data_IF_493496915760
#
_entry.id   IF_493496915760
#
_cell.length_a   1.000
_cell.length_b   1.000
_cell.length_c   1.000
_cell.angle_alpha   90.00
_cell.angle_beta   90.00
_cell.angle_gamma   90.00
#
_symmetry.space_group_name_H-M   'P 1'
#
loop_
_entity.id
_entity.type
_entity.pdbx_description
1 polymer ?
#
# COMPACT_ATOMS: atom_id res chain seq x y z
N UNK A 1 11.85 16.09 7.63
CA UNK A 1 11.00 15.58 6.00
C UNK A 1 11.71 14.09 6.07
N UNK A 2 10.78 13.18 6.75
CA UNK A 2 10.58 11.78 7.20
C UNK A 2 10.57 10.98 5.85
N UNK A 3 11.55 10.59 4.90
CA UNK A 3 11.23 10.13 4.33
C UNK A 3 10.77 8.90 4.19
N UNK A 4 9.30 8.73 3.61
CA UNK A 4 7.93 7.47 4.09
C UNK A 4 8.97 6.33 3.09
N UNK A 5 9.69 6.22 2.73
CA UNK A 5 10.06 4.47 2.32
C UNK A 5 9.76 4.06 3.65
N UNK A 6 8.38 3.07 3.40
CA UNK A 6 7.86 1.87 4.13
C UNK A 6 9.04 1.40 5.13
N UNK A 7 8.50 1.41 6.64
CA UNK A 7 9.31 0.75 7.40
C UNK A 7 9.43 -1.10 6.84
N UNK A 8 8.63 -1.68 6.20
CA UNK A 8 9.02 -3.17 5.38
C UNK A 8 9.93 -2.55 4.37
N UNK A 9 10.10 -2.01 3.67
CA UNK A 9 11.23 -1.61 2.62
C UNK A 9 12.54 -1.66 3.08
N UNK A 10 12.91 -1.30 4.14
CA UNK A 10 14.26 -0.64 4.88
C UNK A 10 14.59 -2.78 5.37
N UNK A 11 13.69 -3.59 5.56
CA UNK A 11 14.25 -4.38 6.53
C UNK A 11 15.23 -5.55 5.13
N UNK A 12 16.39 -5.61 5.30
CA UNK A 12 17.52 -5.81 4.63
C UNK A 12 17.28 -7.32 3.92
N UNK A 13 16.43 -7.75 4.24
CA UNK A 13 15.84 -9.31 3.56
C UNK A 13 15.46 -9.16 2.11
N UNK A 14 15.53 -8.92 1.01
CA UNK A 14 15.03 -8.94 -0.54
C UNK A 14 13.80 -10.04 -0.15
N UNK A 15 12.88 -9.67 -0.02
CA UNK A 15 11.58 -10.75 -0.43
C UNK A 15 11.22 -10.76 -1.85
N UNK A 16 10.33 -11.56 -2.42
CA UNK A 16 9.89 -11.41 -3.48
C UNK A 16 9.02 -10.05 -3.88
N UNK A 17 9.90 -9.45 -5.05
CA UNK A 17 8.70 -8.43 -5.70
C UNK A 17 8.34 -8.72 -6.87
N UNK A 18 7.17 -8.44 -6.83
CA UNK A 18 5.98 -8.65 -8.16
C UNK A 18 5.77 -6.96 -9.11
N UNK A 19 5.51 -6.68 -10.21
CA UNK A 19 5.07 -5.80 -10.56
C UNK A 19 3.74 -6.26 -11.74
N UNK A 20 2.94 -5.44 -11.44
CA UNK A 20 1.93 -5.36 -12.58
C UNK A 20 1.66 -4.10 -13.37
N UNK A 21 1.62 -4.17 -13.96
CA UNK A 21 0.80 -2.74 -15.28
C UNK A 21 -0.55 -2.92 -16.17
N UNK A 22 -1.41 -2.44 -15.55
CA UNK A 22 -2.68 -2.82 -16.20
C UNK A 22 -3.11 -1.12 -16.68
N UNK A 23 -4.38 -1.34 -17.61
CA UNK A 23 -5.31 -0.39 -17.72
C UNK A 23 -6.07 0.15 -16.84
N UNK A 24 -6.09 1.09 -16.84
CA UNK A 24 -7.10 1.68 -15.68
C UNK A 24 -8.80 1.71 -15.82
N UNK A 25 -8.92 0.66 -16.35
CA UNK A 25 -10.14 0.37 -16.69
C UNK A 25 -10.77 -0.70 -15.95
N UNK A 26 -12.02 -0.81 -15.25
CA UNK A 26 -12.69 -1.62 -14.42
C UNK A 26 -12.69 -3.33 -14.53
N UNK A 27 -12.52 -3.29 -15.92
CA UNK A 27 -12.15 -5.22 -16.55
C UNK A 27 -10.94 -5.57 -15.57
N UNK A 28 -9.82 -5.15 -15.62
CA UNK A 28 -8.93 -5.46 -15.77
C UNK A 28 -7.98 -5.01 -14.68
N UNK A 29 -8.82 -4.68 -13.57
CA UNK A 29 -8.43 -4.58 -11.69
C UNK A 29 -8.56 -5.51 -10.77
N UNK A 30 -9.57 -6.77 -10.99
CA UNK A 30 -9.30 -7.93 -10.99
C UNK A 30 -8.45 -8.64 -11.34
N UNK A 31 -7.50 -8.46 -12.39
CA UNK A 31 -6.13 -8.96 -12.34
C UNK A 31 -5.71 -8.68 -10.53
N UNK A 32 -5.31 -7.20 -10.45
CA UNK A 32 -4.60 -6.73 -9.05
C UNK A 32 -5.11 -7.26 -7.77
N UNK A 33 -6.21 -7.26 -7.66
CA UNK A 33 -7.01 -8.08 -6.85
C UNK A 33 -6.75 -9.49 -6.48
N UNK A 34 -6.50 -10.09 -7.42
CA UNK A 34 -6.29 -11.40 -7.55
C UNK A 34 -4.61 -12.24 -7.30
N UNK A 35 -3.75 -10.88 -7.46
CA UNK A 35 -2.25 -11.16 -7.14
C UNK A 35 -2.22 -10.89 -5.82
N UNK A 36 -3.00 -10.15 -5.25
CA UNK A 36 -3.25 -9.27 -3.96
C UNK A 36 -3.43 -10.70 -2.67
N UNK A 37 -4.42 -11.29 -3.15
CA UNK A 37 -4.91 -12.06 -2.63
C UNK A 37 -4.06 -13.49 -1.97
N UNK A 38 -3.46 -14.26 -3.73
CA UNK A 38 -2.34 -15.11 -3.95
C UNK A 38 -1.17 -14.79 -2.80
N UNK A 39 -0.99 -13.74 -3.08
CA UNK A 39 0.29 -13.06 -2.16
C UNK A 39 0.19 -13.04 -0.57
N UNK A 40 -0.81 -12.96 -0.11
CA UNK A 40 -1.73 -12.76 1.40
C UNK A 40 -1.72 -14.32 1.48
N UNK A 41 -2.52 -15.28 1.01
CA UNK A 41 -2.31 -16.68 1.09
C UNK A 41 -1.02 -17.79 0.90
N UNK A 42 -0.02 -16.98 0.19
CA UNK A 42 1.78 -17.55 0.52
C UNK A 42 2.14 -17.21 1.39
N UNK A 43 1.80 -16.00 2.10
CA UNK A 43 2.59 -15.35 3.44
C UNK A 43 1.53 -15.88 4.63
N UNK A 44 0.79 -16.90 4.25
CA UNK A 44 -0.06 -17.17 5.73
C UNK A 44 -0.65 -16.20 6.28
N UNK A 45 -1.06 -15.20 6.21
CA UNK A 45 -2.69 -14.36 6.51
C UNK A 45 -3.78 -14.78 6.83
N UNK A 46 -4.14 -14.58 7.58
CA UNK A 46 -5.46 -14.98 8.08
C UNK A 46 -6.80 -14.75 6.83
N UNK A 47 -7.60 -15.75 7.12
CA UNK A 47 -8.52 -15.23 5.88
C UNK A 47 -9.11 -13.40 6.03
N UNK A 48 -9.31 -13.10 6.60
CA UNK A 48 -10.00 -11.48 7.00
C UNK A 48 -8.65 -10.57 6.41
N UNK A 49 -7.28 -10.97 6.94
CA UNK A 49 -6.82 -10.42 6.20
C UNK A 49 -6.51 -10.41 5.03
N UNK A 50 -6.71 -11.70 4.15
CA UNK A 50 -6.51 -11.54 2.65
C UNK A 50 -8.06 -11.31 1.73
N UNK A 51 -9.00 -10.71 2.94
CA UNK A 51 -9.98 -10.35 2.20
C UNK A 51 -9.81 -8.51 2.43
N UNK A 52 -9.26 -8.19 3.13
CA UNK A 52 -8.82 -6.59 3.86
C UNK A 52 -7.68 -6.49 2.32
N UNK A 53 -6.68 -7.10 2.53
CA UNK A 53 -5.74 -6.78 1.05
C UNK A 53 -6.33 -6.90 -0.07
N UNK A 54 -7.41 -7.58 -0.35
CA UNK A 54 -7.96 -7.74 -1.90
C UNK A 54 -9.06 -6.52 -1.90
N UNK A 55 -9.94 -5.90 -0.62
CA UNK A 55 -10.34 -4.56 -0.72
C UNK A 55 -9.79 -3.61 -0.57
N UNK A 56 -8.76 -3.55 0.36
CA UNK A 56 -8.06 -2.22 0.12
C UNK A 56 -7.03 -2.23 -1.61
N UNK A 57 -7.11 -2.79 -2.14
CA UNK A 57 -6.36 -3.11 -3.34
C UNK A 57 -7.15 -2.28 -4.51
N UNK A 58 -8.28 -2.89 -4.18
CA UNK A 58 -9.41 -2.57 -4.96
C UNK A 58 -10.09 -0.94 -5.33
N UNK A 59 -9.90 -0.41 -3.88
CA UNK A 59 -10.40 0.55 -3.41
C UNK A 59 -8.96 1.65 -3.75
N UNK A 60 -7.96 1.24 -3.45
CA UNK A 60 -6.82 2.09 -4.10
C UNK A 60 -6.58 2.33 -5.71
N UNK A 61 -6.92 0.94 -6.30
CA UNK A 61 -6.83 1.11 -7.74
C UNK A 61 -7.82 2.00 -8.25
N UNK A 62 -9.23 1.67 -7.81
CA UNK A 62 -9.84 2.60 -7.86
C UNK A 62 -10.53 4.47 -7.99
N UNK A 63 -9.37 4.43 -6.85
CA UNK A 63 -9.30 5.69 -6.41
C UNK A 63 -8.07 6.43 -7.57
N UNK A 64 -6.78 5.78 -7.76
CA UNK A 64 -5.99 6.15 -9.06
C UNK A 64 -6.58 6.19 -10.26
N UNK A 65 -7.30 5.42 -10.42
CA UNK A 65 -8.14 5.32 -12.03
C UNK A 65 -9.20 6.55 -12.16
N UNK A 66 -9.46 7.10 -11.39
CA UNK A 66 -9.90 8.51 -11.39
C UNK A 66 -9.18 10.10 -11.89
N UNK A 67 -7.72 9.67 -11.35
CA UNK A 67 -7.03 10.65 -11.27
C UNK A 67 -5.73 10.56 -12.56
N UNK A 68 -6.48 9.60 -12.93
CA UNK A 68 -5.62 9.15 -13.97
C UNK A 68 -5.29 9.80 -15.52
N UNK A 69 -3.94 10.79 -16.26
CA UNK A 69 -4.03 11.17 -17.51
C UNK A 69 -4.56 10.34 -18.71
N UNK A 70 -5.83 10.34 -18.88
CA UNK A 70 -6.74 9.97 -20.30
C UNK A 70 -6.28 8.22 -19.92
N UNK A 71 -5.48 7.73 -21.28
CA UNK A 71 -5.54 6.20 -20.51
C UNK A 71 -4.21 5.23 -20.02
N UNK A 72 -3.41 6.09 -19.33
CA UNK A 72 -2.42 6.45 -18.78
C UNK A 72 -2.53 4.81 -18.04
N UNK A 73 -1.36 3.80 -17.93
CA UNK A 73 -1.45 2.32 -17.23
C UNK A 73 -1.87 2.69 -15.54
N UNK A 74 -2.44 1.90 -14.92
CA UNK A 74 -2.11 1.87 -13.17
C UNK A 74 -0.41 0.64 -13.37
N UNK A 75 0.70 1.43 -12.57
CA UNK A 75 1.40 0.13 -12.29
C UNK A 75 1.23 -0.11 -10.28
N UNK A 76 1.48 -1.17 -10.06
CA UNK A 76 1.09 -1.92 -8.87
C UNK A 76 2.51 -3.02 -8.46
N UNK A 77 3.28 -2.54 -7.55
CA UNK A 77 4.31 -3.24 -7.17
C UNK A 77 4.51 -3.77 -5.98
N UNK A 78 4.47 -5.16 -5.82
CA UNK A 78 3.81 -5.73 -4.00
C UNK A 78 5.66 -6.13 -3.78
N UNK A 79 5.24 -6.19 -3.04
CA UNK A 79 7.06 -6.36 -1.98
C UNK A 79 6.75 -7.12 -0.57
N UNK A 80 7.07 -8.27 -0.68
CA UNK A 80 6.45 -9.76 0.39
C UNK A 80 8.33 -9.11 1.32
N UNK A 81 7.79 -9.06 2.45
CA UNK A 81 9.29 -9.29 3.94
C UNK A 81 8.90 -10.35 4.62
N UNK A 82 9.46 -10.00 5.88
CA UNK A 82 9.25 -11.17 6.91
C UNK A 82 8.58 -10.46 7.63
N UNK A 83 7.91 -8.98 7.52
CA UNK A 83 7.34 -8.28 8.77
C UNK A 83 5.80 -8.32 7.92
N UNK A 84 5.27 -8.60 6.28
CA UNK A 84 4.29 -8.40 5.59
C UNK A 84 4.48 -7.81 4.40
N UNK A 85 3.25 -7.93 3.82
CA UNK A 85 3.07 -7.12 2.77
C UNK A 85 3.33 -5.33 2.46
N UNK A 86 3.97 -4.91 1.46
CA UNK A 86 4.26 -3.60 1.02
C UNK A 86 3.72 -3.40 -0.61
N UNK A 87 2.63 -2.85 -0.97
CA UNK A 87 1.94 -2.78 -2.05
C UNK A 87 2.19 -1.10 -2.04
N UNK A 88 3.09 -0.68 -3.45
CA UNK A 88 2.54 0.84 -4.37
C UNK A 88 2.07 0.52 -5.27
N UNK A 89 0.86 1.35 -5.33
CA UNK A 89 0.19 1.90 -6.82
C UNK A 89 0.09 3.06 -7.30
N UNK A 90 0.66 3.63 -8.36
CA UNK A 90 0.42 4.91 -9.20
C UNK A 90 0.14 4.45 -10.54
N UNK A 91 -0.44 6.03 -10.65
CA UNK A 91 -0.86 6.20 -12.19
C UNK A 91 -0.14 7.58 -12.62
N UNK A 92 0.34 7.60 -13.81
CA UNK A 92 0.73 9.27 -14.59
C UNK A 92 -0.60 10.36 -14.13
N UNK A 93 -0.85 11.19 -13.93
CA UNK A 93 -1.39 12.23 -13.75
C UNK A 93 -0.95 13.57 -14.44
N UNK A 94 -1.82 14.61 -14.83
CA UNK A 94 -2.03 15.86 -14.95
C UNK A 94 -1.11 16.59 -13.83
N UNK A 95 -0.68 17.52 -14.25
CA UNK A 95 -0.08 18.39 -13.10
C UNK A 95 -0.97 19.21 -12.10
N UNK A 96 -0.68 19.02 -11.06
CA UNK A 96 -1.31 19.43 -9.55
C UNK A 96 -2.81 19.08 -9.30
N UNK A 97 -2.94 17.32 -10.54
CA UNK A 97 -3.35 16.38 -9.39
C UNK A 97 -3.15 15.91 -7.91
N UNK A 98 -4.09 15.77 -7.11
CA UNK A 98 -3.73 15.38 -5.64
C UNK A 98 -4.15 13.78 -6.19
N UNK A 99 -3.70 12.96 -4.75
CA UNK A 99 -4.65 11.78 -4.00
C UNK A 99 -5.60 12.35 -3.29
N UNK A 100 -6.72 11.72 -3.57
CA UNK A 100 -8.40 12.05 -2.68
C UNK A 100 -7.60 11.71 -1.39
N UNK A 101 -7.83 11.96 -0.05
CA UNK A 101 -7.59 11.58 1.12
C UNK A 101 -8.63 11.95 2.35
N UNK A 102 -9.74 12.42 1.71
CA UNK A 102 -10.40 13.31 2.81
C UNK A 102 -11.80 12.58 2.30
N UNK A 103 -11.88 11.36 1.58
CA UNK A 103 -13.47 11.10 0.90
C UNK A 103 -13.15 9.67 2.09
N UNK A 104 -14.85 8.79 1.48
CA UNK A 104 -15.04 7.04 1.76
C UNK A 104 -14.17 6.43 1.77
N UNK A 105 -13.68 6.17 0.65
CA UNK A 105 -12.78 5.48 0.43
C UNK A 105 -11.36 5.51 0.29
N UNK A 106 -10.58 6.87 0.69
CA UNK A 106 -9.63 6.67 1.87
C UNK A 106 -10.11 6.52 3.23
N UNK A 107 -10.84 6.65 3.69
CA UNK A 107 -10.88 5.85 5.30
C UNK A 107 -11.58 4.07 5.11
N UNK A 108 -11.70 3.80 4.03
CA UNK A 108 -11.77 2.53 4.05
C UNK A 108 -10.76 1.91 4.24
N UNK A 109 -10.05 2.59 3.11
CA UNK A 109 -8.30 1.96 3.25
C UNK A 109 -7.70 2.05 4.36
N UNK A 110 -8.14 2.93 5.16
CA UNK A 110 -6.93 3.26 6.48
C UNK A 110 -7.69 2.27 8.14
N UNK A 111 -8.95 1.70 7.38
CA UNK A 111 -9.33 0.87 7.99
C UNK A 111 -8.87 -0.89 7.58
N UNK A 112 -8.67 -0.75 6.66
CA UNK A 112 -8.12 -2.33 5.86
C UNK A 112 -7.01 -2.89 6.33
N UNK A 113 -6.18 -1.53 6.10
CA UNK A 113 -4.52 -1.77 5.98
C UNK A 113 -3.65 -1.17 7.43
N UNK A 114 -2.37 -1.50 7.88
CA UNK A 114 -2.25 -1.53 9.02
C UNK A 114 -1.23 -0.25 8.95
N UNK A 115 -0.59 0.56 7.39
CA UNK A 115 -0.59 2.13 7.38
C UNK A 115 -1.04 2.57 6.06
N UNK A 116 -1.11 3.60 5.38
CA UNK A 116 -1.41 4.17 4.33
C UNK A 116 -1.14 5.26 4.09
N UNK A 117 -0.34 5.77 2.62
CA UNK A 117 -0.17 6.89 2.25
C UNK A 117 -0.62 7.64 1.00
N UNK A 118 -0.62 8.59 0.88
CA UNK A 118 -1.37 9.12 -0.35
C UNK A 118 -0.45 9.99 -1.04
N UNK A 119 0.36 10.52 -2.18
CA UNK A 119 0.76 11.49 -2.34
C UNK A 119 1.02 11.97 -3.50
N UNK A 120 1.22 12.61 -4.31
CA UNK A 120 2.21 13.68 -5.39
C UNK A 120 3.59 13.00 -5.55
N UNK A 121 3.75 12.18 -6.61
CA UNK A 121 5.20 12.04 -6.89
C UNK A 121 5.69 12.50 -8.11
N UNK A 122 7.14 12.11 -8.44
CA UNK A 122 6.89 11.98 -10.21
C UNK A 122 7.47 10.71 -10.74
N UNK A 123 7.91 10.45 -11.72
CA UNK A 123 8.09 8.96 -12.54
C UNK A 123 9.46 8.62 -12.20
N UNK A 124 10.49 9.53 -11.59
CA UNK A 124 11.80 9.77 -11.33
C UNK A 124 11.58 9.13 -9.73
N UNK A 125 10.87 9.21 -8.83
CA UNK A 125 10.54 8.99 -7.54
C UNK A 125 9.71 7.48 -7.40
N UNK A 126 9.23 7.27 -8.32
CA UNK A 126 8.55 5.75 -7.90
C UNK A 126 9.43 4.68 -8.37
N UNK A 127 8.74 3.19 -7.85
CA UNK A 127 8.97 2.12 -8.28
C UNK A 127 8.86 1.70 -9.74
N UNK A 128 9.64 1.15 -10.58
CA UNK A 128 9.40 1.23 -12.26
C UNK A 128 8.84 2.25 -13.21
N UNK A 129 8.93 3.45 -12.67
CA UNK A 129 8.60 4.76 -13.41
C UNK A 129 10.04 5.19 -14.28
N UNK A 130 10.20 5.45 -15.19
CA UNK A 130 10.67 5.87 -16.38
C UNK A 130 11.66 6.93 -16.22
N UNK A 131 11.95 7.49 -14.85
CA UNK A 131 12.77 8.44 -14.44
C UNK A 131 12.81 9.99 -14.85
N UNK A 132 11.27 10.23 -16.06
CA UNK A 132 11.18 11.42 -16.08
C UNK A 132 10.54 12.06 -15.19
N UNK A 133 10.07 13.73 -14.94
CA UNK A 133 9.65 14.46 -14.15
C UNK A 133 7.97 14.22 -14.58
N UNK A 134 7.59 13.14 -15.13
CA UNK A 134 6.05 13.41 -15.31
C UNK A 134 5.44 12.83 -14.22
N UNK A 135 4.26 14.29 -13.62
CA UNK A 135 3.53 13.77 -12.85
C UNK A 135 2.77 12.28 -12.15
N UNK A 136 2.95 11.88 -11.71
CA UNK A 136 2.02 10.46 -10.63
C UNK A 136 1.04 11.27 -9.37
N UNK A 137 0.45 10.54 -9.45
CA UNK A 137 -0.52 9.73 -7.82
C UNK A 137 -0.49 8.72 -7.40
N UNK A 138 0.06 8.49 -6.46
CA UNK A 138 0.88 7.10 -5.82
C UNK A 138 0.24 7.14 -4.00
N UNK A 139 -0.62 5.55 -3.90
CA UNK A 139 -0.95 5.15 -3.00
C UNK A 139 0.36 3.88 -2.44
N UNK A 140 0.64 4.00 -1.01
CA UNK A 140 1.49 3.45 -0.79
C UNK A 140 0.52 2.62 0.46
N UNK A 141 1.23 1.39 0.59
CA UNK A 141 0.23 0.34 1.80
C UNK A 141 1.16 -0.60 2.24
N UNK A 142 0.77 -1.42 3.96
CA UNK A 142 1.63 -2.05 4.48
C UNK A 142 0.45 -2.71 5.38
N UNK A 143 0.52 -4.06 4.93
CA UNK A 143 0.05 -5.15 5.94
C UNK A 143 1.09 -5.85 6.69
N UNK A 144 0.68 -5.63 7.62
CA UNK A 144 1.88 -6.64 8.74
C UNK A 144 0.91 -8.53 9.36
N UNK A 145 2.37 -9.15 9.42
CA UNK A 145 1.69 -10.18 10.00
C UNK A 145 1.74 -10.19 11.33
N UNK A 146 0.71 -10.63 11.69
CA UNK A 146 0.41 -10.71 12.96
C UNK A 146 2.13 -10.47 14.06
N UNK A 147 2.25 -9.27 15.17
CA UNK A 147 3.25 -9.43 15.62
C UNK A 147 4.47 -8.89 15.23
N UNK A 148 4.19 -8.32 13.66
CA UNK A 148 5.12 -7.93 13.22
C UNK A 148 5.39 -6.24 13.11
N UNK A 149 4.10 -5.99 13.34
CA UNK A 149 4.18 -4.55 12.96
C UNK A 149 5.07 -3.75 13.90
N UNK A 150 5.39 -2.25 13.43
CA UNK A 150 6.00 -1.38 14.20
C UNK A 150 5.87 -1.41 16.00
N UNK A 151 6.18 -2.03 16.86
CA UNK A 151 5.81 -1.69 18.50
C UNK A 151 4.98 -0.23 18.65
N UNK A 152 4.10 -0.21 18.65
CA UNK A 152 3.32 0.52 19.08
C UNK A 152 3.67 1.53 20.15
N UNK A 153 3.96 2.62 20.75
CA UNK A 153 4.62 3.18 21.88
C UNK A 153 3.25 3.32 22.74
N UNK A 154 2.87 1.74 23.01
CA UNK A 154 1.12 1.69 24.18
C UNK A 154 1.49 0.73 25.14
N UNK A 155 2.37 0.02 25.25
CA UNK A 155 2.45 -0.76 26.10
C UNK A 155 3.24 -1.08 27.30
N UNK A 156 4.05 0.28 27.69
CA UNK A 156 4.66 0.50 28.88
C UNK A 156 3.77 0.72 30.22
N UNK A 157 2.59 0.85 30.01
CA UNK A 157 1.63 1.42 30.70
C UNK A 157 0.73 0.20 31.83
N UNK A 158 1.38 -1.26 31.82
CA UNK A 158 0.49 -2.31 32.64
C UNK A 158 1.38 -3.21 33.43
N UNK A 159 2.54 -2.08 33.74
CA UNK A 159 3.24 -3.33 34.69
C UNK A 159 4.39 -1.94 35.82
N UNK A 160 3.48 -1.87 36.91
CA UNK A 160 3.44 -1.29 37.73
C UNK A 160 2.37 -1.70 39.47
N UNK A 161 2.15 -2.63 39.45
CA UNK A 161 0.98 -2.57 40.73
C UNK A 161 1.84 -3.76 41.34
N UNK A 162 2.92 -2.89 42.04
CA UNK A 162 3.92 -3.45 43.31
C UNK A 162 2.78 -3.39 44.41
N UNK A 163 1.59 -4.16 44.98
CA UNK A 163 1.40 -4.14 46.02
C UNK A 163 2.25 -4.38 47.33
N UNK A 164 2.56 -3.22 47.63
CA UNK A 164 3.11 -3.39 49.70
C UNK A 164 1.95 -3.65 50.45
N UNK A 165 2.76 -4.86 51.41
CA UNK A 165 1.69 -5.36 52.84
C UNK A 165 2.27 -4.08 53.50
#
# INVERSE_FOLDING_TARGET
MVDSRSALAQDGRRGERLELRVPTTATQLPAVRAMAGDLAIRMDYDLDAVEDLRLAVDEACATLAQIAAGDAPLTVIFETTRAGLHIEAWVPTTEGTDVPRDGFGWAILATLVDAVDGRRATQADVPAGDGSATPVGLIAMDKYLPGQGPRGAGDEAGQNLTVAR
#
